data_IF_346746291426
#
_entry.id   IF_346746291426
#
_cell.length_a   1.000
_cell.length_b   1.000
_cell.length_c   1.000
_cell.angle_alpha   90.00
_cell.angle_beta   90.00
_cell.angle_gamma   90.00
#
_symmetry.space_group_name_H-M   'P 1'
#
loop_
_entity.id
_entity.type
_entity.pdbx_description
1 polymer ?
#
# COMPACT_ATOMS: atom_id res chain seq x y z
N UNK A 1 -15.02 28.12 -39.82
CA UNK A 1 -13.95 28.23 -38.84
C UNK A 1 -14.17 26.73 -37.72
N UNK A 2 -13.28 26.34 -37.27
CA UNK A 2 -13.63 25.21 -36.22
C UNK A 2 -12.56 25.28 -35.52
N UNK A 3 -12.80 25.36 -34.13
CA UNK A 3 -11.67 25.31 -33.26
C UNK A 3 -11.10 23.73 -33.05
N UNK A 4 -9.90 23.44 -33.33
CA UNK A 4 -9.17 22.10 -32.86
C UNK A 4 -9.37 22.31 -31.15
N UNK A 5 -9.74 22.16 -30.48
CA UNK A 5 -9.13 21.75 -28.83
C UNK A 5 -8.21 20.70 -28.87
N UNK A 6 -7.14 21.29 -28.78
CA UNK A 6 -5.91 20.91 -28.18
C UNK A 6 -5.96 20.19 -26.36
N UNK A 7 -6.08 18.78 -27.44
CA UNK A 7 -5.71 18.19 -26.09
C UNK A 7 -4.46 18.63 -24.55
N UNK A 8 -5.05 19.31 -23.95
CA UNK A 8 -3.34 19.52 -23.00
C UNK A 8 -2.27 18.52 -23.02
N UNK A 9 -1.13 18.87 -22.76
CA UNK A 9 0.09 18.02 -22.78
C UNK A 9 -0.11 17.44 -21.64
N UNK A 10 0.02 15.79 -21.15
CA UNK A 10 -0.26 14.97 -20.29
C UNK A 10 1.44 15.64 -20.13
N UNK A 11 1.61 16.06 -18.97
CA UNK A 11 3.00 16.38 -18.50
C UNK A 11 3.33 15.08 -17.73
N UNK A 12 4.66 15.17 -18.49
CA UNK A 12 5.52 13.69 -17.97
C UNK A 12 5.52 13.74 -16.43
N UNK A 13 4.74 12.70 -15.71
CA UNK A 13 5.44 12.66 -14.17
C UNK A 13 6.64 11.79 -14.58
N UNK A 14 7.43 12.55 -13.27
CA UNK A 14 8.99 11.98 -13.18
C UNK A 14 9.38 10.78 -12.47
N UNK A 15 9.49 9.69 -13.49
CA UNK A 15 9.60 8.52 -12.93
C UNK A 15 10.00 8.38 -11.35
N UNK A 16 8.95 7.72 -10.40
CA UNK A 16 9.86 7.44 -8.79
C UNK A 16 10.87 6.80 -9.24
N UNK A 17 12.06 6.80 -8.61
CA UNK A 17 13.00 5.75 -8.88
C UNK A 17 12.81 4.81 -7.67
N UNK A 18 12.72 3.80 -7.93
CA UNK A 18 12.42 2.53 -6.77
C UNK A 18 13.91 1.26 -6.81
N UNK A 19 14.52 1.55 -7.23
CA UNK A 19 15.72 0.69 -7.62
C UNK A 19 16.17 0.25 -6.01
N UNK A 20 16.55 0.93 -5.33
CA UNK A 20 16.70 0.49 -4.26
C UNK A 20 16.05 -0.38 -3.14
N UNK A 21 14.64 0.31 -2.87
CA UNK A 21 13.57 -0.45 -2.56
C UNK A 21 13.53 -2.11 -3.17
N UNK A 22 13.55 -1.87 -4.30
CA UNK A 22 13.40 -3.50 -5.02
C UNK A 22 14.59 -4.57 -4.19
N UNK A 23 15.89 -4.01 -4.34
CA UNK A 23 17.10 -4.08 -4.45
C UNK A 23 17.19 -4.91 -2.76
N UNK A 24 16.73 -3.62 -1.88
CA UNK A 24 16.78 -3.91 -0.36
C UNK A 24 15.33 -5.25 0.05
N UNK A 25 14.22 -5.21 -0.55
CA UNK A 25 13.02 -6.12 -0.84
C UNK A 25 13.56 -6.98 -1.01
N UNK A 26 14.53 -7.52 -2.49
CA UNK A 26 14.77 -9.34 -3.01
C UNK A 26 15.97 -9.66 -1.62
N UNK A 27 16.66 -8.84 -0.94
CA UNK A 27 17.78 -9.13 -0.09
C UNK A 27 17.34 -9.34 1.20
N UNK A 28 16.24 -9.21 1.34
CA UNK A 28 15.21 -9.35 2.53
C UNK A 28 15.27 -11.38 3.03
N UNK A 29 16.05 -11.68 4.12
CA UNK A 29 15.91 -12.74 4.29
C UNK A 29 14.62 -13.50 4.91
N UNK A 30 14.23 -14.93 3.85
CA UNK A 30 12.84 -15.51 4.69
C UNK A 30 12.28 -16.79 4.92
N UNK A 31 12.35 -16.31 6.40
CA UNK A 31 12.37 -17.32 7.51
C UNK A 31 11.17 -18.93 6.70
N UNK A 32 11.50 -19.68 7.12
CA UNK A 32 10.44 -21.11 6.85
C UNK A 32 8.68 -20.45 7.28
N UNK A 33 8.23 -19.87 7.91
CA UNK A 33 7.08 -19.39 8.31
C UNK A 33 6.69 -17.68 8.02
N UNK A 34 7.40 -17.33 6.74
CA UNK A 34 6.51 -16.45 5.94
C UNK A 34 6.90 -16.75 3.93
N UNK A 35 6.31 -15.41 3.43
CA UNK A 35 6.29 -15.91 2.40
C UNK A 35 7.16 -14.56 1.31
N UNK A 36 7.90 -14.31 0.61
CA UNK A 36 8.28 -13.66 -0.25
C UNK A 36 7.20 -13.45 -1.57
N UNK A 37 6.80 -12.44 -1.77
CA UNK A 37 5.48 -12.27 -2.58
C UNK A 37 5.93 -11.93 -4.11
N UNK A 38 6.90 -11.60 -4.35
CA UNK A 38 7.53 -11.34 -5.85
C UNK A 38 8.64 -11.79 -6.51
N UNK A 39 8.20 -13.28 -5.96
CA UNK A 39 9.72 -14.32 -7.14
C UNK A 39 9.61 -14.54 -8.28
N UNK A 40 10.16 -15.29 -8.97
CA UNK A 40 10.34 -15.29 -10.40
C UNK A 40 9.08 -16.37 -10.85
N UNK A 41 8.49 -17.03 -10.08
CA UNK A 41 7.35 -17.94 -10.53
C UNK A 41 6.41 -16.64 -11.12
N UNK A 42 4.94 -17.81 -11.60
CA UNK A 42 3.92 -16.97 -12.46
C UNK A 42 3.27 -16.26 -11.73
N UNK A 43 2.74 -16.04 -10.62
CA UNK A 43 2.54 -15.75 -9.38
C UNK A 43 3.14 -14.46 -8.82
N UNK A 44 4.48 -14.72 -8.48
CA UNK A 44 4.93 -13.60 -8.48
C UNK A 44 5.28 -12.67 -9.00
N UNK A 45 5.64 -12.75 -10.48
CA UNK A 45 6.02 -11.80 -11.30
C UNK A 45 4.52 -11.19 -11.28
N UNK A 46 3.53 -11.77 -11.61
CA UNK A 46 1.86 -11.17 -11.60
C UNK A 46 2.03 -10.02 -10.49
N UNK A 47 2.13 -10.46 -9.16
CA UNK A 47 2.26 -9.65 -8.33
C UNK A 47 3.31 -8.50 -8.55
N UNK A 48 4.45 -8.75 -8.42
CA UNK A 48 5.42 -7.39 -9.10
C UNK A 48 5.07 -6.32 -9.91
N UNK A 49 4.67 -7.24 -11.04
CA UNK A 49 4.05 -5.98 -12.22
C UNK A 49 2.60 -5.03 -11.85
N UNK A 50 1.79 -5.87 -10.86
CA UNK A 50 0.62 -5.51 -10.08
C UNK A 50 1.17 -4.11 -8.66
N UNK A 51 2.39 -4.50 -8.35
CA UNK A 51 3.07 -3.20 -7.35
C UNK A 51 3.58 -2.44 -8.01
N UNK A 52 4.21 -2.19 -9.66
CA UNK A 52 4.80 -1.50 -10.11
C UNK A 52 4.07 -0.77 -10.70
N UNK A 53 2.27 -1.40 -11.17
CA UNK A 53 1.45 -0.51 -11.77
C UNK A 53 0.94 0.19 -10.16
N UNK A 54 0.72 -0.14 -9.07
CA UNK A 54 0.43 0.40 -8.23
C UNK A 54 1.28 1.95 -7.65
N UNK A 55 2.23 1.91 -7.91
CA UNK A 55 3.65 2.40 -7.46
C UNK A 55 3.29 3.65 -8.82
N UNK A 56 3.16 3.38 -9.90
CA UNK A 56 2.68 4.41 -11.03
C UNK A 56 1.28 5.06 -10.95
N UNK A 57 0.53 4.04 -10.37
CA UNK A 57 -0.84 5.12 -10.27
C UNK A 57 -0.44 6.26 -9.21
N UNK A 58 0.06 5.54 -8.23
CA UNK A 58 -0.03 6.28 -7.01
C UNK A 58 1.11 7.52 -7.18
N UNK A 59 1.90 7.73 -7.76
CA UNK A 59 2.91 8.81 -8.06
C UNK A 59 1.82 9.99 -8.85
N UNK A 60 1.02 8.96 -9.80
CA UNK A 60 0.24 10.23 -10.82
C UNK A 60 -0.30 11.18 -9.99
N UNK A 61 -0.75 10.50 -9.00
CA UNK A 61 -1.90 11.33 -7.84
C UNK A 61 -1.08 12.34 -6.83
N UNK A 62 0.23 12.34 -7.23
CA UNK A 62 1.44 13.24 -5.96
C UNK A 62 1.15 14.32 -7.06
N UNK A 63 1.32 14.92 -8.40
CA UNK A 63 1.79 15.96 -9.10
C UNK A 63 1.31 17.37 -8.04
N UNK A 64 0.45 17.45 -7.13
CA UNK A 64 0.04 18.44 -6.53
C UNK A 64 0.91 19.16 -5.12
N UNK A 65 1.12 20.15 -5.27
CA UNK A 65 2.10 20.54 -4.02
C UNK A 65 1.36 20.47 -2.63
N UNK A 66 2.36 19.76 -2.28
CA UNK A 66 2.00 19.50 -0.37
C UNK A 66 2.61 18.11 0.35
N UNK A 67 2.21 17.65 1.51
CA UNK A 67 2.77 16.74 2.17
C UNK A 67 2.22 15.65 1.63
N UNK A 68 3.37 14.73 1.49
CA UNK A 68 3.05 13.02 0.75
C UNK A 68 2.96 11.94 2.23
N UNK A 69 1.99 11.48 1.97
CA UNK A 69 1.87 10.62 3.09
C UNK A 69 1.68 9.24 2.99
N UNK A 70 2.31 8.45 3.83
CA UNK A 70 2.78 7.23 3.75
C UNK A 70 1.52 6.09 5.06
N UNK A 71 0.98 5.14 4.75
CA UNK A 71 0.47 4.43 5.64
C UNK A 71 1.04 3.38 5.75
N UNK A 72 1.41 3.05 6.83
CA UNK A 72 2.25 1.96 7.17
C UNK A 72 1.51 0.85 8.06
N UNK A 73 1.11 -0.51 7.49
CA UNK A 73 0.50 -1.66 7.83
C UNK A 73 1.52 -2.63 8.32
N UNK A 74 1.04 -3.37 9.00
CA UNK A 74 1.65 -4.22 9.79
C UNK A 74 2.52 -5.50 8.94
N UNK A 75 2.23 -6.11 8.15
CA UNK A 75 2.72 -6.87 7.24
C UNK A 75 1.45 -7.62 6.45
N UNK A 76 1.50 -8.22 5.04
CA UNK A 76 0.57 -8.62 3.95
C UNK A 76 -0.21 -10.08 4.40
N UNK A 77 -1.48 -9.24 4.06
CA UNK A 77 -2.67 -10.56 4.77
C UNK A 77 -2.87 -11.65 3.40
N UNK A 78 -2.83 -12.81 4.15
CA UNK A 78 -2.89 -14.12 3.08
C UNK A 78 -3.89 -13.92 2.13
N UNK A 79 -5.03 -13.38 2.47
CA UNK A 79 -6.89 -13.20 1.28
C UNK A 79 -6.62 -11.70 0.77
N UNK A 80 -5.68 -10.88 0.93
CA UNK A 80 -5.46 -9.82 0.30
C UNK A 80 -4.08 -9.25 -0.88
N UNK A 81 -3.21 -8.85 0.01
CA UNK A 81 -1.82 -8.32 -0.17
C UNK A 81 -1.30 -9.91 -1.11
N UNK A 82 -0.98 -10.64 -0.21
CA UNK A 82 -0.45 -12.02 -0.42
C UNK A 82 -1.05 -12.98 -1.75
N UNK A 83 -2.37 -12.58 -2.50
CA UNK A 83 -2.77 -12.91 -3.73
C UNK A 83 -2.89 -11.78 -5.41
N UNK A 84 -2.55 -10.30 -4.70
CA UNK A 84 -2.78 -9.70 -5.60
C UNK A 84 -1.81 -8.48 -5.80
N UNK A 85 -0.82 -9.21 -4.81
CA UNK A 85 0.78 -7.96 -4.98
C UNK A 85 0.66 -6.69 -3.99
N UNK A 86 -0.23 -6.20 -3.99
CA UNK A 86 -0.85 -4.58 -3.62
C UNK A 86 -1.31 -4.55 -2.39
N UNK A 87 -0.48 -3.76 -1.59
CA UNK A 87 -0.75 -3.38 -0.08
C UNK A 87 -2.73 -3.15 0.07
N UNK A 88 -3.41 -3.88 1.05
CA UNK A 88 -4.92 -3.79 2.02
C UNK A 88 -5.69 -3.77 -0.11
N UNK A 89 -5.54 -4.66 -0.70
CA UNK A 89 -6.04 -4.88 -1.73
C UNK A 89 -6.58 -6.35 -2.17
N UNK A 90 -7.56 -6.48 -2.09
CA UNK A 90 -8.04 -7.78 -2.50
C UNK A 90 -8.37 -8.28 -4.26
N UNK A 91 -8.92 -9.59 -4.39
CA UNK A 91 -9.28 -9.29 -5.75
C UNK A 91 -10.44 -8.42 -6.24
N UNK A 92 -11.16 -8.28 -5.17
CA UNK A 92 -12.17 -7.24 -5.14
C UNK A 92 -12.21 -5.71 -4.89
N UNK A 93 -10.90 -5.45 -5.03
CA UNK A 93 -10.76 -3.95 -5.23
C UNK A 93 -8.93 -3.75 -6.88
N UNK A 94 -8.79 -4.96 -7.35
CA UNK A 94 -8.11 -5.04 -8.46
C UNK A 94 -9.31 -5.20 -9.57
N UNK A 95 -10.77 -5.88 -9.12
CA UNK A 95 -11.58 -6.02 -10.11
C UNK A 95 -12.53 -4.55 -10.65
N UNK A 96 -12.04 -3.13 -8.99
CA UNK A 96 -12.48 -2.42 -9.36
C UNK A 96 -13.22 -1.63 -10.57
N UNK A 97 -15.00 -1.47 -10.40
CA UNK A 97 -14.78 -0.46 -12.06
C UNK A 97 -15.61 0.29 -11.44
N UNK A 98 -15.67 1.64 -11.45
CA UNK A 98 -14.28 2.56 -11.49
C UNK A 98 -13.21 1.79 -10.97
N UNK A 99 -12.38 1.94 -11.51
CA UNK A 99 -10.70 2.02 -10.44
C UNK A 99 -11.00 2.45 -9.38
N UNK A 100 -10.11 2.44 -8.12
CA UNK A 100 -10.50 2.87 -6.90
C UNK A 100 -9.33 4.14 -6.78
N UNK A 101 -8.04 4.11 -7.62
CA UNK A 101 -7.27 4.82 -7.98
C UNK A 101 -7.63 5.96 -9.02
N UNK A 102 -7.62 5.60 -9.98
CA UNK A 102 -7.92 6.04 -11.16
C UNK A 102 -9.30 6.93 -11.40
N UNK A 103 -10.57 6.47 -11.02
CA UNK A 103 -11.61 6.78 -11.12
C UNK A 103 -12.14 6.19 -12.78
N UNK A 104 -11.00 5.46 -13.10
CA UNK A 104 -11.22 5.03 -15.11
C UNK A 104 -12.87 3.80 -15.28
N UNK A 105 -13.40 4.39 -15.80
CA UNK A 105 -14.50 2.86 -15.72
C UNK A 105 -13.81 1.56 -16.08
N UNK A 106 -12.64 1.23 -16.95
CA UNK A 106 -12.09 0.13 -17.00
C UNK A 106 -11.23 -0.42 -16.22
N UNK A 107 -10.95 0.65 -14.86
CA UNK A 107 -10.62 0.38 -13.46
C UNK A 107 -8.83 0.80 -13.82
N UNK A 108 -8.36 0.40 -13.01
CA UNK A 108 -6.86 0.68 -12.26
C UNK A 108 -5.89 0.06 -13.11
N UNK A 109 -6.28 -1.06 -14.27
CA UNK A 109 -5.37 -1.95 -15.02
C UNK A 109 -4.43 -3.13 -14.30
N UNK A 110 -4.94 -3.53 -13.32
CA UNK A 110 -4.08 -4.60 -12.62
C UNK A 110 -4.60 -5.81 -13.00
N UNK A 111 -3.68 -6.57 -12.98
CA UNK A 111 -3.82 -8.00 -13.22
C UNK A 111 -4.34 -8.89 -11.97
N UNK A 112 -5.49 -9.89 -12.25
CA UNK A 112 -5.79 -10.93 -11.76
C UNK A 112 -5.90 -12.62 -11.78
N UNK A 113 -5.16 -12.81 -10.58
CA UNK A 113 -4.72 -14.24 -10.61
C UNK A 113 -5.70 -15.07 -11.41
N UNK A 114 -5.07 -15.81 -11.83
CA UNK A 114 -6.55 -16.92 -12.28
C UNK A 114 -7.30 -17.83 -11.37
N UNK A 115 -6.62 -18.18 -10.59
CA UNK A 115 -7.39 -18.99 -9.23
C UNK A 115 -7.08 -18.70 -8.22
N UNK A 116 -7.25 -17.41 -8.21
CA UNK A 116 -7.22 -16.74 -6.25
C UNK A 116 -7.81 -17.63 -5.45
N UNK A 117 -6.80 -17.99 -4.20
CA UNK A 117 -7.21 -18.88 -3.25
C UNK A 117 -8.39 -17.55 -2.32
N UNK A 118 -8.87 -16.46 -2.06
CA UNK A 118 -9.78 -15.99 -1.69
C UNK A 118 -10.20 -14.84 -2.80
N UNK A 119 -11.29 -14.13 -2.91
CA UNK A 119 -11.70 -12.53 -3.48
C UNK A 119 -11.88 -12.09 -2.80
N UNK A 120 -11.50 -12.01 -1.52
CA UNK A 120 -12.11 -10.65 -0.46
C UNK A 120 -11.50 -10.90 0.50
N UNK A 121 -10.80 -9.75 1.31
CA UNK A 121 -10.48 -9.38 2.68
C UNK A 121 -11.22 -8.16 3.10
N UNK A 122 -11.69 -8.46 4.39
CA UNK A 122 -12.13 -7.44 5.09
C UNK A 122 -11.59 -6.03 5.57
N UNK A 123 -10.48 -6.27 5.81
CA UNK A 123 -9.26 -4.91 6.14
C UNK A 123 -8.95 -4.13 4.54
N UNK A 124 -8.92 -4.82 3.73
CA UNK A 124 -8.62 -3.82 2.39
C UNK A 124 -9.76 -3.20 1.95
N UNK A 125 -11.61 -4.04 2.07
CA UNK A 125 -12.28 -2.81 2.02
C UNK A 125 -12.72 -2.36 2.70
N UNK A 126 -12.60 -2.12 4.22
CA UNK A 126 -12.84 -0.98 5.03
C UNK A 126 -11.48 -0.03 4.89
N UNK A 127 -10.51 -0.27 4.25
CA UNK A 127 -8.85 0.63 3.81
C UNK A 127 -9.94 1.63 2.48
N UNK A 128 -10.31 1.13 1.74
CA UNK A 128 -10.61 1.75 0.40
C UNK A 128 -11.66 2.45 0.48
N UNK A 129 -12.81 2.07 1.27
CA UNK A 129 -14.23 2.56 1.99
C UNK A 129 -13.73 3.87 2.11
N UNK A 130 -12.50 4.11 3.44
CA UNK A 130 -12.26 5.22 4.29
C UNK A 130 -11.70 5.90 2.75
N UNK A 131 -10.52 5.55 2.14
CA UNK A 131 -9.86 6.28 1.07
C UNK A 131 -11.04 6.89 0.37
N UNK A 132 -11.87 6.11 -0.14
CA UNK A 132 -12.76 7.27 -1.09
C UNK A 132 -13.58 8.44 -0.46
N UNK A 133 -13.45 8.70 0.82
CA UNK A 133 -13.57 10.17 1.26
C UNK A 133 -12.24 10.86 1.64
N UNK A 134 -11.02 10.29 0.97
CA UNK A 134 -9.88 10.89 0.99
C UNK A 134 -10.06 12.28 0.34
N UNK A 135 -8.91 13.25 0.28
CA UNK A 135 -9.21 14.73 -0.30
C UNK A 135 -7.57 15.11 -1.04
N UNK A 136 -7.07 15.47 -2.06
CA UNK A 136 -5.78 15.65 -2.75
C UNK A 136 -4.98 14.21 -2.89
N UNK A 137 -3.69 14.04 -3.19
CA UNK A 137 -2.52 12.95 -3.41
C UNK A 137 -3.13 11.60 -2.79
N UNK A 138 -3.35 10.35 -3.17
CA UNK A 138 -3.96 9.62 -2.54
C UNK A 138 -2.21 8.96 -1.63
N UNK A 139 -2.70 8.40 0.13
CA UNK A 139 -1.45 7.77 0.46
C UNK A 139 -0.76 6.62 -0.22
N UNK A 140 0.49 6.90 0.01
CA UNK A 140 1.52 5.32 -0.81
C UNK A 140 0.66 4.77 0.57
N UNK A 141 0.72 3.15 0.22
CA UNK A 141 0.35 2.62 1.34
C UNK A 141 1.27 1.09 1.23
N UNK A 142 2.18 0.87 2.57
CA UNK A 142 3.16 -0.58 2.38
C UNK A 142 2.91 -0.72 3.82
N UNK A 143 3.79 -2.09 3.65
CA UNK A 143 3.83 -3.31 5.34
C UNK A 143 5.14 -2.63 5.91
N UNK A 144 5.07 -2.59 6.97
CA UNK A 144 6.43 -2.24 7.54
C UNK A 144 7.41 -3.73 7.66
N UNK A 145 6.79 -5.09 7.38
CA UNK A 145 7.31 -6.21 7.35
C UNK A 145 6.61 -6.81 6.15
N UNK A 146 7.50 -6.88 4.81
CA UNK A 146 7.14 -6.96 3.08
C UNK A 146 6.94 -8.36 2.98
N UNK A 147 7.21 -9.36 3.92
CA UNK A 147 6.66 -11.06 3.15
C UNK A 147 5.41 -10.98 4.10
N UNK A 148 5.07 -11.81 3.66
CA UNK A 148 3.64 -12.24 5.03
C UNK A 148 3.90 -13.58 5.62
N UNK A 149 4.15 -13.21 6.66
CA UNK A 149 4.38 -14.05 7.63
C UNK A 149 2.58 -15.08 8.31
N UNK A 150 3.00 -16.46 8.24
CA UNK A 150 1.86 -17.28 8.89
C UNK A 150 2.30 -18.20 9.78
N UNK A 151 1.16 -18.74 10.55
CA UNK A 151 1.37 -19.74 11.41
C UNK A 151 2.44 -21.19 10.14
N UNK A 152 3.67 -21.76 11.30
CA UNK A 152 4.87 -22.76 10.25
C UNK A 152 3.47 -24.18 9.72
N UNK A 153 4.11 -24.59 8.75
CA UNK A 153 3.14 -25.14 8.10
C UNK A 153 1.63 -24.82 7.62
N UNK A 154 1.05 -23.44 7.72
CA UNK A 154 -0.32 -23.05 7.47
C UNK A 154 0.09 -21.71 6.75
N UNK A 155 0.34 -21.81 5.33
CA UNK A 155 0.66 -20.22 4.54
C UNK A 155 -1.09 -19.77 4.58
N UNK A 156 -2.12 -20.44 4.81
CA UNK A 156 -3.62 -19.83 5.18
C UNK A 156 -3.89 -19.17 6.01
N UNK A 157 -2.96 -18.42 6.59
CA UNK A 157 -3.17 -17.81 8.45
C UNK A 157 -2.61 -17.05 8.37
N UNK A 158 -2.55 -15.85 9.08
CA UNK A 158 -1.93 -14.69 9.20
C UNK A 158 -1.00 -14.93 10.68
N UNK A 159 -0.09 -15.03 10.96
CA UNK A 159 0.44 -14.22 12.22
C UNK A 159 0.75 -13.17 12.46
N UNK A 160 1.10 -12.29 13.36
CA UNK A 160 1.77 -11.12 13.99
C UNK A 160 3.30 -11.32 13.09
N UNK A 161 3.85 -10.01 12.80
CA UNK A 161 5.43 -10.26 12.69
C UNK A 161 6.15 -10.05 13.90
N UNK A 162 7.50 -10.69 13.75
CA UNK A 162 7.85 -10.52 14.95
C UNK A 162 9.15 -9.41 15.33
N UNK A 163 9.21 -8.32 16.46
CA UNK A 163 10.05 -7.35 16.31
C UNK A 163 11.32 -7.26 15.53
N UNK A 164 12.29 -8.24 15.14
CA UNK A 164 12.93 -8.34 14.14
C UNK A 164 12.74 -8.66 13.06
N UNK A 165 11.40 -9.19 12.34
CA UNK A 165 10.91 -9.18 11.23
C UNK A 165 10.92 -8.20 10.50
N UNK A 166 10.12 -6.88 11.75
CA UNK A 166 9.69 -5.71 11.28
C UNK A 166 11.01 -4.90 11.45
N UNK A 167 12.05 -4.96 12.24
CA UNK A 167 13.32 -4.31 12.34
C UNK A 167 13.90 -4.41 10.98
N UNK A 168 14.19 -5.46 10.24
CA UNK A 168 14.71 -5.80 9.22
C UNK A 168 14.00 -5.08 7.73
N UNK A 169 12.03 -4.87 8.38
CA UNK A 169 11.43 -4.35 7.06
C UNK A 169 11.64 -2.71 7.34
N UNK A 170 11.75 -2.28 8.10
CA UNK A 170 11.66 -0.73 8.51
C UNK A 170 12.49 0.10 7.22
N UNK A 171 14.13 -0.24 7.10
CA UNK A 171 14.91 0.27 5.81
C UNK A 171 14.24 0.23 4.91
N UNK A 172 13.62 -0.95 4.66
CA UNK A 172 12.92 -1.14 3.14
C UNK A 172 11.82 -0.48 2.60
N UNK A 173 10.94 -0.16 3.74
CA UNK A 173 9.75 0.96 3.74
C UNK A 173 10.41 2.64 3.55
N UNK A 174 11.47 2.58 4.50
CA UNK A 174 11.83 3.70 4.59
C UNK A 174 12.99 3.84 2.94
N UNK A 175 13.06 3.20 2.19
CA UNK A 175 13.59 3.26 0.78
C UNK A 175 12.49 3.99 -0.48
N UNK A 176 11.04 3.10 0.16
CA UNK A 176 10.24 3.00 -0.55
C UNK A 176 9.49 4.47 -0.51
N UNK A 177 9.97 5.07 0.68
CA UNK A 177 9.49 6.46 1.28
C UNK A 177 10.12 7.79 0.92
N UNK A 178 11.21 7.30 0.70
CA UNK A 178 12.51 8.56 -0.06
C UNK A 178 12.36 8.80 -1.19
N UNK A 179 12.04 7.59 -1.98
CA UNK A 179 11.38 7.11 -3.25
C UNK A 179 10.44 8.22 -3.62
N UNK A 180 9.74 8.36 -2.94
CA UNK A 180 7.98 8.52 -2.71
C UNK A 180 8.47 10.33 -2.74
N UNK A 181 9.30 10.62 -2.01
CA UNK A 181 9.35 12.27 -1.21
C UNK A 181 8.30 11.76 0.25
N UNK A 182 7.90 11.21 0.63
CA UNK A 182 7.40 10.89 1.82
C UNK A 182 7.85 12.05 2.80
N UNK A 183 6.65 12.53 3.61
CA UNK A 183 6.74 13.91 4.95
C UNK A 183 6.10 13.52 5.77
N UNK A 184 5.42 12.46 5.95
CA UNK A 184 4.27 12.44 6.94
C UNK A 184 3.79 10.78 6.52
N UNK A 185 3.63 10.00 8.29
CA UNK A 185 3.74 8.67 7.96
C UNK A 185 2.58 8.64 9.01
N UNK A 186 1.44 7.90 8.80
CA UNK A 186 0.28 6.78 9.89
C UNK A 186 0.71 5.71 9.54
N UNK A 187 0.28 4.92 10.92
CA UNK A 187 0.30 3.60 10.86
C UNK A 187 -1.00 3.22 11.29
N UNK A 188 -0.93 2.00 10.10
CA UNK A 188 -2.23 0.95 10.67
C UNK A 188 -1.80 0.31 11.74
N UNK A 189 -2.17 0.31 13.04
CA UNK A 189 -2.01 -0.71 14.12
C UNK A 189 -0.66 0.31 15.03
N UNK A 190 -0.78 -0.56 16.27
CA UNK A 190 0.18 0.15 16.89
C UNK A 190 1.85 -0.56 16.63
N UNK A 191 2.10 -1.50 16.16
CA UNK A 191 3.21 -2.27 15.96
C UNK A 191 4.03 -1.61 15.03
N UNK A 192 3.49 -1.42 13.81
CA UNK A 192 4.40 -0.01 12.94
C UNK A 192 4.69 0.91 13.79
N UNK A 193 3.76 1.52 14.54
CA UNK A 193 4.65 2.62 15.24
C UNK A 193 5.79 2.67 16.20
N UNK A 194 6.28 2.20 16.67
CA UNK A 194 6.91 1.37 17.67
C UNK A 194 8.30 0.93 16.75
N UNK A 195 8.15 0.39 15.42
CA UNK A 195 9.24 0.25 14.34
C UNK A 195 9.64 1.39 13.97
N UNK A 196 8.78 2.63 13.42
CA UNK A 196 9.09 3.29 13.00
C UNK A 196 9.96 4.66 13.56
N UNK A 197 9.49 4.50 15.32
CA UNK A 197 9.82 5.15 16.40
C UNK A 197 11.16 4.55 16.48
N UNK A 198 11.93 3.22 16.54
CA UNK A 198 13.28 2.95 16.52
C UNK A 198 14.10 3.29 15.05
N UNK A 199 13.57 3.92 14.50
CA UNK A 199 14.20 4.30 13.22
C UNK A 199 14.24 6.06 13.09
N UNK A 200 14.06 7.01 14.26
CA UNK A 200 13.58 8.32 14.58
C UNK A 200 12.52 8.81 13.91
N UNK A 201 11.46 7.87 13.27
CA UNK A 201 10.15 8.70 12.29
C UNK A 201 9.42 8.30 13.49
N UNK A 202 9.05 9.56 13.56
CA UNK A 202 7.30 10.23 14.32
C UNK A 202 6.08 9.79 13.19
N UNK A 203 5.47 8.92 13.76
CA UNK A 203 4.36 8.58 13.10
C UNK A 203 3.47 8.54 13.84
N UNK A 204 1.69 9.17 13.29
CA UNK A 204 0.39 9.09 13.86
C UNK A 204 -0.12 8.15 14.11
N UNK A 205 -0.68 7.28 15.04
CA UNK A 205 -1.40 6.16 14.69
C UNK A 205 -2.78 5.46 14.62
N UNK A 206 -3.07 5.08 13.54
CA UNK A 206 -4.70 4.90 13.44
C UNK A 206 -4.57 3.27 13.54
N UNK A 207 -6.30 3.50 14.76
CA UNK A 207 -6.53 2.24 15.00
C UNK A 207 -7.18 0.75 13.64
N UNK A 208 -6.08 0.13 14.17
CA UNK A 208 -5.92 -1.06 12.61
C UNK A 208 -7.93 -1.48 12.20
N UNK A 209 -8.06 -1.34 11.02
CA UNK A 209 -9.29 -1.54 10.89
C UNK A 209 -10.23 -3.01 11.03
N UNK A 210 -9.46 -4.25 11.58
CA UNK A 210 -9.88 -5.20 11.86
C UNK A 210 -9.96 -5.21 13.49
N UNK A 211 -10.70 -6.78 13.68
CA UNK A 211 -11.02 -7.01 15.04
C UNK A 211 -11.81 -5.50 15.95
N UNK A 212 -13.11 -5.00 15.14
CA UNK A 212 -14.06 -4.16 15.66
C UNK A 212 -13.37 -2.89 15.54
N UNK A 213 -12.22 -2.80 14.83
CA UNK A 213 -11.33 -1.18 14.98
C UNK A 213 -12.10 -0.23 13.84
N UNK A 214 -12.70 -1.17 13.09
CA UNK A 214 -13.34 -0.45 11.57
C UNK A 214 -13.58 1.36 11.50
N UNK A 215 -14.70 1.05 12.62
CA UNK A 215 -15.27 2.63 12.97
C UNK A 215 -14.19 3.70 13.37
N UNK A 216 -13.39 3.10 14.10
CA UNK A 216 -12.04 4.33 14.75
C UNK A 216 -10.72 4.84 13.49
N UNK A 217 -10.50 3.75 12.84
CA UNK A 217 -10.09 3.81 11.93
C UNK A 217 -10.52 4.71 10.62
N UNK A 218 -11.57 4.57 10.20
CA UNK A 218 -12.22 5.81 9.34
C UNK A 218 -12.56 6.99 9.91
N UNK A 219 -12.65 6.89 11.25
CA UNK A 219 -12.67 8.17 12.04
C UNK A 219 -11.39 9.14 11.94
N UNK A 220 -10.52 7.85 12.39
CA UNK A 220 -8.93 9.01 12.66
C UNK A 220 -8.40 9.41 11.73
N UNK A 221 -8.53 8.21 9.96
CA UNK A 221 -8.45 9.00 8.97
C UNK A 221 -8.72 10.08 8.42
N UNK A 222 -10.29 10.06 8.58
CA UNK A 222 -10.74 11.49 8.19
C UNK A 222 -10.62 12.46 8.69
N UNK A 223 -10.49 12.29 10.30
CA UNK A 223 -9.91 13.41 10.93
C UNK A 223 -8.38 14.23 10.78
N UNK A 224 -7.71 12.87 10.44
CA UNK A 224 -5.88 13.23 10.17
C UNK A 224 -6.17 14.16 8.67
N UNK A 225 -6.99 13.91 8.00
CA UNK A 225 -7.12 14.40 6.31
C UNK A 225 -7.95 15.65 5.86
N UNK A 226 -8.85 15.82 6.97
CA UNK A 226 -9.60 17.22 7.98
C UNK A 226 -8.35 18.06 8.02
N UNK A 227 -7.59 18.05 8.99
CA UNK A 227 -6.37 18.70 9.60
C UNK A 227 -5.77 19.18 8.51
N UNK A 228 -5.04 18.61 7.65
CA UNK A 228 -3.78 18.79 6.51
C UNK A 228 -4.72 19.80 5.54
N UNK A 229 -6.55 19.72 5.29
CA UNK A 229 -6.60 20.70 4.91
C UNK A 229 -7.10 22.18 4.94
N UNK A 230 -6.05 22.17 6.37
CA UNK A 230 -6.70 23.59 7.18
C UNK A 230 -5.59 24.36 7.05
N UNK A 231 -4.04 23.53 6.77
CA UNK A 231 -2.91 23.90 6.73
C UNK A 231 -2.80 24.60 5.25
N UNK A 232 -4.00 24.99 4.44
CA UNK A 232 -3.07 25.44 2.98
C UNK A 232 -4.16 26.50 2.57
#
# INVERSE_FOLDING_TARGET
>A
MVAVLLGRPVRQVTAVDTRGFWKMLRALPVPDDAEFLYGPEPDGRLRERNLRRYHELVAATMDARGPRVMMVGEAPGYRGHTISGVPFTSVRQLTARPGLITGAPEGDGFEVPEHPAARWEQSSAIVWRALAAWRGPLPLIWAVYPHHPHEPGHPATNRPPRATEVAAGAPIALSLAEAFGITDFLTVGRKAQGALARAGIQATPLRHPAQGGARAFTEQLAAYNAARGQDR
#
